data_IF_187231967471
#
_entry.id   IF_187231967471
#
_cell.length_a   1.000
_cell.length_b   1.000
_cell.length_c   1.000
_cell.angle_alpha   90.00
_cell.angle_beta   90.00
_cell.angle_gamma   90.00
#
_symmetry.space_group_name_H-M   'P 1'
#
loop_
_entity.id
_entity.type
_entity.pdbx_description
1 polymer ?
#
# COMPACT_ATOMS: atom_id res chain seq x y z
N UNK A 1 12.19 -34.61 12.07
CA UNK A 1 11.02 -33.90 12.93
C UNK A 1 12.21 -32.89 13.58
N UNK A 2 12.70 -31.73 13.08
CA UNK A 2 12.88 -30.95 13.68
C UNK A 2 13.88 -29.65 13.01
N UNK A 3 13.30 -29.04 11.71
CA UNK A 3 13.67 -28.05 10.60
C UNK A 3 12.68 -27.43 9.99
N UNK A 4 12.23 -27.01 11.03
CA UNK A 4 10.64 -26.13 10.23
C UNK A 4 10.40 -25.02 11.18
N UNK A 5 11.46 -24.14 11.55
CA UNK A 5 11.44 -22.86 12.46
C UNK A 5 12.33 -21.91 11.39
N UNK A 6 12.72 -21.79 10.33
CA UNK A 6 12.63 -20.69 9.52
C UNK A 6 12.25 -19.39 10.01
N UNK A 7 11.99 -18.82 10.91
CA UNK A 7 11.33 -17.49 11.09
C UNK A 7 12.33 -16.61 10.78
N UNK A 8 12.38 -16.35 9.67
CA UNK A 8 12.88 -15.36 8.77
C UNK A 8 11.75 -14.17 8.81
N UNK A 9 12.55 -13.37 10.28
CA UNK A 9 12.22 -11.80 10.75
C UNK A 9 12.24 -11.24 10.23
N UNK A 10 10.61 -11.11 9.00
CA UNK A 10 10.70 -9.67 8.47
C UNK A 10 10.55 -9.08 9.49
N UNK A 11 11.72 -8.06 9.84
CA UNK A 11 11.36 -6.60 10.57
C UNK A 11 9.52 -5.89 10.96
N UNK A 12 9.08 -6.45 11.90
CA UNK A 12 7.68 -5.66 11.16
C UNK A 12 7.23 -3.92 12.36
N UNK A 13 8.34 -3.08 11.55
CA UNK A 13 7.84 -1.96 11.80
C UNK A 13 6.22 -1.37 12.48
N UNK A 14 6.39 -1.10 13.65
CA UNK A 14 4.94 -0.95 14.26
C UNK A 14 5.03 0.64 14.95
N UNK A 15 3.92 1.44 14.62
CA UNK A 15 4.20 3.09 14.49
C UNK A 15 2.66 3.30 15.56
N UNK A 16 3.06 3.84 16.33
CA UNK A 16 1.67 4.52 17.35
C UNK A 16 0.58 5.67 16.45
N UNK A 17 -0.77 5.71 16.80
CA UNK A 17 -1.39 6.56 15.97
C UNK A 17 -0.65 8.19 15.78
N UNK A 18 -0.62 8.56 16.58
CA UNK A 18 0.21 9.62 16.51
C UNK A 18 1.60 9.88 15.50
N UNK A 19 2.25 9.10 15.47
CA UNK A 19 3.70 9.07 14.58
C UNK A 19 2.91 8.15 12.64
N UNK A 20 1.80 7.67 13.17
CA UNK A 20 1.77 7.29 11.39
C UNK A 20 0.86 8.71 11.14
N UNK A 21 -0.12 9.37 12.01
CA UNK A 21 -0.47 10.66 11.37
C UNK A 21 0.60 12.03 10.84
N UNK A 22 1.58 12.10 11.71
CA UNK A 22 2.80 12.49 11.75
C UNK A 22 3.59 11.80 10.17
N UNK A 23 3.81 10.78 10.35
CA UNK A 23 4.63 10.37 8.80
C UNK A 23 3.69 10.36 7.15
N UNK A 24 2.36 10.47 7.59
CA UNK A 24 1.62 10.25 6.55
C UNK A 24 0.86 11.95 6.30
N UNK A 25 1.18 12.86 6.91
CA UNK A 25 0.18 14.16 6.82
C UNK A 25 -1.18 13.98 7.24
N UNK A 26 -1.85 13.16 7.76
CA UNK A 26 -3.07 13.20 7.64
C UNK A 26 -3.63 13.34 9.62
N UNK A 27 -4.42 13.75 9.70
CA UNK A 27 -5.24 14.02 11.01
C UNK A 27 -5.39 12.58 11.88
N UNK A 28 -4.64 12.86 13.34
CA UNK A 28 -4.90 11.51 14.00
C UNK A 28 -6.21 10.54 13.97
N UNK A 29 -7.70 11.61 13.86
CA UNK A 29 -8.88 11.19 13.86
C UNK A 29 -9.24 10.08 12.46
N UNK A 30 -8.39 10.40 11.37
CA UNK A 30 -8.70 9.53 9.90
C UNK A 30 -8.19 8.36 10.05
N UNK A 31 -7.08 8.44 10.92
CA UNK A 31 -6.28 6.92 11.40
C UNK A 31 -7.56 5.92 11.94
N UNK A 32 -8.19 6.75 13.69
CA UNK A 32 -8.81 6.34 14.08
C UNK A 32 -9.90 5.78 13.19
N UNK A 33 -10.38 6.44 12.23
CA UNK A 33 -11.58 5.65 11.70
C UNK A 33 -11.53 4.92 10.85
N UNK A 34 -10.01 4.49 9.87
CA UNK A 34 -9.11 3.60 9.41
C UNK A 34 -9.55 2.39 10.11
N UNK A 35 -8.92 2.51 11.52
CA UNK A 35 -8.77 1.41 12.69
C UNK A 35 -10.42 1.05 12.85
N UNK A 36 -11.34 1.78 12.93
CA UNK A 36 -12.81 1.16 12.78
C UNK A 36 -13.03 0.64 11.86
N UNK A 37 -13.03 1.32 10.43
CA UNK A 37 -13.12 0.58 9.73
C UNK A 37 -12.31 -0.74 8.95
N UNK A 38 -11.65 -1.47 10.19
CA UNK A 38 -10.85 -2.34 9.91
C UNK A 38 -10.04 -2.86 8.33
N UNK A 39 -9.82 -1.66 8.03
CA UNK A 39 -8.52 -1.05 6.87
C UNK A 39 -7.37 -0.76 7.42
N UNK A 40 -7.24 -1.15 8.15
CA UNK A 40 -5.52 -1.63 9.06
C UNK A 40 -5.50 -2.16 10.18
N UNK A 41 -4.52 -2.91 9.85
CA UNK A 41 -4.18 -4.08 11.14
C UNK A 41 -3.13 -3.26 12.02
N UNK A 42 -3.49 -3.63 13.36
CA UNK A 42 -3.05 -3.39 14.49
C UNK A 42 -3.20 -4.20 15.28
N UNK A 43 -2.11 -3.85 16.44
CA UNK A 43 -1.82 -4.83 17.57
C UNK A 43 -1.86 -3.43 19.15
N UNK A 44 -2.77 -4.44 20.60
CA UNK A 44 -2.46 -3.70 21.16
C UNK A 44 -2.54 -3.80 22.40
N UNK A 45 -0.56 -3.27 22.52
CA UNK A 45 0.55 -3.76 23.88
C UNK A 45 0.24 -2.72 24.62
N UNK A 46 -0.25 -3.27 26.45
CA UNK A 46 -0.42 -2.44 27.47
C UNK A 46 -0.96 -1.32 26.80
N UNK A 47 -2.45 -1.50 26.57
CA UNK A 47 -3.16 -0.54 26.57
C UNK A 47 -2.87 0.60 25.48
N UNK A 48 -2.17 0.42 24.35
CA UNK A 48 -1.65 1.48 23.65
C UNK A 48 -1.56 0.21 22.13
N UNK A 49 -2.37 1.25 21.21
CA UNK A 49 -2.25 0.69 19.66
C UNK A 49 -0.97 0.54 18.92
N UNK A 50 -0.68 -0.23 18.60
CA UNK A 50 0.48 -0.27 17.55
C UNK A 50 0.12 -1.16 16.26
N UNK A 51 0.54 0.02 15.30
CA UNK A 51 -0.17 -0.49 14.03
C UNK A 51 1.02 -0.56 12.99
N UNK A 52 0.92 -1.79 12.30
CA UNK A 52 1.75 -2.29 11.47
C UNK A 52 1.92 -1.08 10.04
N UNK A 53 3.01 -0.88 10.21
CA UNK A 53 3.81 0.26 8.96
C UNK A 53 3.33 -0.32 7.13
N UNK A 54 3.17 -1.46 7.10
CA UNK A 54 3.22 -2.16 6.05
C UNK A 54 1.60 -1.90 5.36
N UNK A 55 0.63 -2.25 6.47
CA UNK A 55 -0.64 -1.71 6.10
C UNK A 55 -1.52 -0.48 6.43
N UNK A 56 -0.51 0.27 7.12
CA UNK A 56 -0.81 1.62 7.12
C UNK A 56 -0.54 2.30 5.39
N UNK A 57 0.82 2.17 4.84
CA UNK A 57 1.30 2.68 3.44
C UNK A 57 0.33 1.29 2.58
N UNK A 58 -0.07 0.31 2.70
CA UNK A 58 -1.13 0.01 1.82
C UNK A 58 -2.32 0.90 1.79
N UNK A 59 -2.80 0.97 2.75
CA UNK A 59 -3.94 1.77 2.83
C UNK A 59 -3.77 3.15 2.24
N UNK A 60 -2.59 3.89 2.79
CA UNK A 60 -2.66 5.41 2.28
C UNK A 60 -3.14 5.43 0.40
N UNK A 61 -2.39 4.36 -0.07
CA UNK A 61 -2.43 4.16 -1.58
C UNK A 61 -3.82 3.91 -2.01
N UNK A 62 -4.42 3.42 -1.29
CA UNK A 62 -6.02 3.12 -2.09
C UNK A 62 -6.48 4.16 -1.53
N UNK A 63 -6.46 5.31 -0.86
CA UNK A 63 -7.53 6.29 -0.79
C UNK A 63 -6.59 7.71 -1.13
N UNK A 64 -7.45 8.31 -2.53
CA UNK A 64 -6.58 9.21 -3.31
C UNK A 64 -6.94 10.37 -2.45
N UNK A 65 -7.35 10.48 -1.42
CA UNK A 65 -7.20 12.02 -0.53
C UNK A 65 -5.85 11.68 0.46
N UNK A 66 -6.06 10.71 0.97
CA UNK A 66 -4.91 10.35 1.52
C UNK A 66 -3.47 10.33 1.32
N UNK A 67 -3.40 9.77 0.18
CA UNK A 67 -2.43 9.58 -0.51
C UNK A 67 -1.63 10.69 -1.02
N UNK A 68 -2.71 11.76 -1.81
CA UNK A 68 -2.59 13.22 -2.06
C UNK A 68 -1.97 14.36 -0.69
N UNK A 69 -2.47 13.69 0.67
CA UNK A 69 -2.00 14.47 1.42
C UNK A 69 -0.92 13.48 2.20
N UNK A 70 -0.14 12.49 1.77
CA UNK A 70 1.10 11.83 2.20
C UNK A 70 1.69 12.17 1.34
N UNK A 71 1.63 12.69 -0.10
CA UNK A 71 2.78 13.08 -0.71
C UNK A 71 3.24 14.69 -1.20
N UNK A 72 2.10 15.43 -0.16
CA UNK A 72 2.31 16.65 -0.30
C UNK A 72 2.94 17.27 1.51
N UNK A 73 2.31 16.80 2.29
CA UNK A 73 2.50 16.82 3.80
C UNK A 73 2.81 15.69 4.04
N UNK A 74 3.26 14.98 4.07
CA UNK A 74 4.49 13.52 4.72
C UNK A 74 5.62 12.82 4.03
N UNK A 75 5.43 11.39 4.33
CA UNK A 75 6.88 11.39 4.13
C UNK A 75 6.81 10.72 2.87
N UNK A 76 5.79 11.04 2.09
CA UNK A 76 5.92 10.70 0.51
C UNK A 76 6.07 11.99 -0.33
N UNK A 77 6.31 13.07 0.37
CA UNK A 77 7.37 14.38 -0.38
C UNK A 77 8.60 13.56 -0.38
N UNK A 78 9.14 13.00 0.69
CA UNK A 78 10.47 12.45 0.66
C UNK A 78 10.40 11.27 -0.28
N UNK A 79 9.85 10.42 -0.88
CA UNK A 79 9.64 8.99 -1.57
C UNK A 79 9.54 9.09 -2.77
N UNK A 80 10.31 9.17 -3.68
CA UNK A 80 10.14 9.32 -5.30
C UNK A 80 9.34 8.49 -5.47
N UNK A 81 9.74 6.95 -5.23
CA UNK A 81 8.48 5.66 -5.72
C UNK A 81 9.03 4.68 -4.29
N UNK A 82 7.45 4.47 -3.89
CA UNK A 82 7.08 3.72 -3.00
C UNK A 82 6.95 2.33 -3.77
N UNK A 83 8.36 1.51 -3.34
CA UNK A 83 8.74 0.12 -4.02
C UNK A 83 7.25 -1.15 -3.50
N UNK A 84 5.98 -0.55 -3.97
CA UNK A 84 5.30 -1.34 -3.53
C UNK A 84 4.70 -2.54 -4.77
N UNK A 85 5.40 -3.92 -4.92
CA UNK A 85 4.98 -4.47 -6.12
C UNK A 85 3.79 -5.21 -5.47
N UNK A 86 2.82 -4.85 -5.80
CA UNK A 86 1.40 -5.45 -5.94
C UNK A 86 1.39 -6.70 -6.76
N UNK A 87 1.68 -7.36 -7.15
CA UNK A 87 2.19 -8.49 -8.59
C UNK A 87 1.25 -9.29 -8.38
N UNK A 88 -0.23 -9.21 -7.90
CA UNK A 88 -1.36 -10.01 -8.00
C UNK A 88 -1.63 -9.90 -9.62
N UNK A 89 -1.42 -8.59 -10.27
CA UNK A 89 -1.87 -9.10 -11.05
C UNK A 89 -0.87 -7.88 -12.36
N UNK A 90 0.53 -8.62 -12.53
CA UNK A 90 1.53 -7.87 -13.38
C UNK A 90 1.01 -8.65 -14.50
N UNK A 91 0.63 -8.00 -16.02
CA UNK A 91 0.14 -8.15 -16.85
C UNK A 91 1.75 -8.89 -17.64
N UNK A 92 1.63 -10.08 -17.30
CA UNK A 92 2.94 -10.79 -17.83
C UNK A 92 3.41 -10.33 -19.30
N UNK A 93 4.39 -9.87 -19.99
CA UNK A 93 4.50 -10.13 -21.39
C UNK A 93 3.89 -10.97 -21.99
N UNK A 94 3.74 -12.07 -21.85
CA UNK A 94 3.00 -13.04 -22.29
C UNK A 94 1.50 -13.26 -22.78
N UNK A 95 1.16 -11.89 -22.14
CA UNK A 95 -0.86 -11.94 -22.55
C UNK A 95 -0.82 -10.58 -23.43
N UNK A 96 -0.13 -10.16 -23.78
CA UNK A 96 -0.39 -9.10 -24.35
C UNK A 96 -0.01 -9.30 -26.24
N UNK A 97 0.13 -10.47 -26.49
CA UNK A 97 -0.08 -11.57 -27.77
C UNK A 97 -1.23 -11.61 -28.69
N UNK A 98 -2.27 -10.98 -28.11
CA UNK A 98 -3.69 -11.13 -28.38
C UNK A 98 -4.90 -10.78 -29.27
N UNK A 99 -4.06 -9.45 -28.79
CA UNK A 99 -5.07 -8.24 -29.38
C UNK A 99 -4.65 -7.29 -30.41
N UNK A 100 -5.41 -7.67 -31.77
CA UNK A 100 -5.34 -7.30 -33.26
C UNK A 100 -3.99 -6.98 -33.68
N UNK A 101 -4.00 -7.78 -34.81
CA UNK A 101 -4.45 -6.31 -35.91
C UNK A 101 -5.38 -7.32 -37.11
N UNK A 102 -6.22 -6.49 -37.44
CA UNK A 102 -6.73 -6.54 -39.23
C UNK A 102 -7.47 -5.05 -39.24
N UNK A 103 -7.13 -4.33 -39.24
CA UNK A 103 -7.50 -2.91 -40.07
C UNK A 103 -6.34 -2.97 -41.49
N UNK A 104 -7.73 -3.90 -42.33
CA UNK A 104 -7.47 -3.35 -44.10
C UNK A 104 -8.18 -2.42 -44.44
N UNK A 105 -7.88 -1.24 -44.41
CA UNK A 105 -8.69 -0.04 -44.80
C UNK A 105 -8.75 -1.07 -46.62
N UNK A 106 -9.67 -0.99 -47.16
CA UNK A 106 -10.26 -0.82 -48.27
C UNK A 106 -11.49 0.15 -48.99
N UNK A 107 -10.77 1.35 -48.95
CA UNK A 107 -11.73 2.15 -49.67
C UNK A 107 -11.38 2.35 -51.10
N UNK A 108 -11.80 2.37 -52.02
CA UNK A 108 -11.42 2.87 -53.18
C UNK A 108 -10.79 2.55 -54.65
N UNK A 109 -11.36 2.18 -55.69
CA UNK A 109 -11.01 1.63 -56.85
C UNK A 109 -12.18 0.84 -57.55
#
# INVERSE_FOLDING_TARGET
MQEMLEQQGKEIVRVSISEAARLFGVNPQTIRRAIKAQEITYVVVAGRYKINFESLVKWSQQKTTVKNKSNTRGIGQYVDKWKIKNTLYSPSKKSAKGLHPNKEDTLEG
#
